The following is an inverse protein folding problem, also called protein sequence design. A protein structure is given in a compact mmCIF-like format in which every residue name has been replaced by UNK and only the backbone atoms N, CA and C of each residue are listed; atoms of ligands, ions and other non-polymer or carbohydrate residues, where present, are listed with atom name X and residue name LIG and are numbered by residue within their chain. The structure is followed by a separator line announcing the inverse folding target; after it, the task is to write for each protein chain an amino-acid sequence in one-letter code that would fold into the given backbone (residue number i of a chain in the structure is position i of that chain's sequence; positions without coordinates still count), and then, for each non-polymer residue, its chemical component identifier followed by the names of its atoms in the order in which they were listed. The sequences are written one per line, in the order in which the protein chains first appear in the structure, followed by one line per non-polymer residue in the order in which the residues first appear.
data_IF_393175909058
#
_entry.id   IF_393175909058
#
_cell.length_a   1.000
_cell.length_b   1.000
_cell.length_c   1.000
_cell.angle_alpha   90.00
_cell.angle_beta   90.00
_cell.angle_gamma   90.00
#
_symmetry.space_group_name_H-M   'P 1'
#
loop_
_entity.id
_entity.type
_entity.pdbx_description
1 polymer ?
#
# COMPACT_ATOMS: atom_id res chain seq x y z
N UNK A 1 7.71 -3.81 -16.86
CA UNK A 1 6.94 -2.91 -15.84
C UNK A 1 7.66 -3.95 -14.23
N UNK A 2 7.80 -4.82 -14.01
CA UNK A 2 8.00 -5.63 -13.22
C UNK A 2 9.39 -4.86 -12.11
N UNK A 3 11.00 -4.89 -12.86
CA UNK A 3 11.87 -4.41 -12.28
C UNK A 3 11.51 -2.65 -12.24
N UNK A 4 10.78 -1.61 -12.62
CA UNK A 4 10.52 -0.53 -12.38
C UNK A 4 9.98 -0.23 -10.92
N UNK A 5 8.85 -1.12 -11.39
CA UNK A 5 7.50 -1.19 -10.27
C UNK A 5 8.75 -1.26 -8.97
N UNK A 6 9.36 -2.68 -8.75
CA UNK A 6 10.33 -2.89 -7.35
C UNK A 6 11.25 -1.68 -7.31
N UNK A 7 11.92 -1.14 -7.94
CA UNK A 7 13.21 -0.24 -8.02
C UNK A 7 12.39 0.90 -7.15
N UNK A 8 11.33 1.71 -7.65
CA UNK A 8 10.59 2.54 -7.48
C UNK A 8 9.99 2.40 -6.20
N UNK A 9 9.49 0.88 -5.48
CA UNK A 9 8.90 0.51 -4.17
C UNK A 9 7.07 0.97 -4.37
N UNK A 10 6.91 0.75 -5.16
CA UNK A 10 5.80 0.74 -5.52
C UNK A 10 5.20 -0.80 -5.55
N UNK A 11 6.03 -1.67 -5.90
CA UNK A 11 6.05 -3.34 -5.65
C UNK A 11 6.60 -3.44 -5.43
N UNK A 12 6.76 -4.82 -4.55
CA UNK A 12 7.71 -5.84 -3.84
C UNK A 12 7.60 -7.21 -3.90
N UNK A 13 7.36 -7.83 -5.10
CA UNK A 13 7.24 -9.09 -5.77
C UNK A 13 8.23 -9.59 -6.90
N UNK A 14 8.80 -10.65 -7.12
CA UNK A 14 9.22 -11.35 -8.02
C UNK A 14 8.37 -11.48 -8.83
N UNK A 15 6.59 -12.10 -8.60
CA UNK A 15 5.81 -12.75 -9.61
C UNK A 15 5.21 -11.45 -10.27
N UNK A 16 4.99 -11.63 -11.39
CA UNK A 16 4.06 -10.55 -12.35
C UNK A 16 2.58 -10.18 -11.30
N UNK A 17 2.02 -11.26 -11.63
CA UNK A 17 0.55 -10.91 -10.79
C UNK A 17 0.71 -10.16 -9.47
N UNK A 18 0.82 -10.83 -8.78
CA UNK A 18 1.41 -9.95 -7.50
C UNK A 18 1.87 -8.70 -7.59
N UNK A 19 2.69 -8.34 -8.23
CA UNK A 19 2.88 -7.20 -8.87
C UNK A 19 1.74 -5.79 -9.41
N UNK A 20 1.37 -7.17 -10.30
CA UNK A 20 -0.20 -5.94 -11.01
C UNK A 20 -1.33 -5.72 -9.65
N UNK A 21 -1.83 -6.91 -9.28
CA UNK A 21 -2.03 -6.79 -7.93
C UNK A 21 -2.23 -5.66 -7.22
N UNK A 22 -0.53 -5.52 -6.68
CA UNK A 22 -0.11 -4.38 -6.08
C UNK A 22 -0.66 -3.11 -6.43
N UNK A 23 -0.49 -2.87 -7.86
CA UNK A 23 -0.53 -1.38 -8.48
C UNK A 23 -1.63 -0.97 -8.54
N UNK A 24 -2.56 -2.28 -8.68
CA UNK A 24 -4.02 -1.68 -9.06
C UNK A 24 -5.17 -1.69 -8.03
N UNK A 25 -4.18 -2.26 -6.58
CA UNK A 25 -4.67 -1.86 -5.08
C UNK A 25 -4.66 -0.25 -4.58
N UNK A 26 -3.38 -0.36 -5.29
CA UNK A 26 -2.60 1.56 -4.38
C UNK A 26 -3.26 2.21 -5.51
N UNK A 27 -3.73 2.07 -7.09
CA UNK A 27 -4.23 3.59 -7.76
C UNK A 27 -5.77 3.13 -8.43
N UNK A 28 -6.38 4.27 -8.45
CA UNK A 28 -7.54 4.14 -9.10
C UNK A 28 -7.59 3.58 -10.37
N UNK A 29 -8.63 3.14 -10.89
CA UNK A 29 -9.09 2.21 -11.53
C UNK A 29 -8.76 2.83 -12.95
N UNK A 30 -9.52 4.06 -13.02
CA UNK A 30 -8.87 4.81 -14.61
C UNK A 30 -7.60 5.02 -14.38
N UNK A 31 -6.44 4.85 -13.72
CA UNK A 31 -5.17 5.05 -13.86
C UNK A 31 -4.33 3.60 -14.49
N UNK A 32 -5.15 2.82 -14.30
CA UNK A 32 -4.34 1.22 -14.40
C UNK A 32 -3.81 1.23 -15.85
N UNK A 33 -4.37 1.46 -17.08
CA UNK A 33 -3.56 1.23 -18.39
C UNK A 33 -2.30 2.58 -18.45
N UNK A 34 -2.36 3.46 -18.10
CA UNK A 34 -1.83 4.68 -18.31
C UNK A 34 -0.65 4.48 -17.44
N UNK A 35 -0.92 3.86 -16.32
CA UNK A 35 0.57 3.57 -15.03
C UNK A 35 1.76 2.50 -15.78
N UNK A 36 0.97 1.53 -16.31
CA UNK A 36 1.30 0.34 -17.10
C UNK A 36 1.87 0.69 -18.05
N UNK A 37 1.55 1.43 -19.23
CA UNK A 37 1.97 1.94 -20.16
C UNK A 37 3.54 3.09 -19.68
N UNK A 38 3.09 3.86 -18.75
CA UNK A 38 4.04 4.93 -18.65
C UNK A 38 5.61 3.91 -17.93
N UNK A 39 5.11 2.96 -16.69
CA UNK A 39 5.96 2.25 -16.33
C UNK A 39 7.08 1.12 -17.44
N UNK A 40 6.26 0.83 -18.59
CA UNK A 40 7.23 -0.45 -19.92
C UNK A 40 7.99 0.99 -20.18
N UNK A 41 7.06 2.03 -21.02
CA UNK A 41 7.67 3.18 -21.40
C UNK A 41 8.90 3.40 -20.15
N UNK A 42 9.12 4.09 -18.98
CA UNK A 42 10.02 4.38 -18.07
C UNK A 42 11.22 3.48 -18.01
N UNK A 43 10.49 2.39 -18.07
CA UNK A 43 11.87 0.93 -18.03
C UNK A 43 12.70 0.69 -18.96
N UNK A 44 11.99 1.15 -20.60
CA UNK A 44 12.63 1.53 -21.71
C UNK A 44 13.37 2.58 -21.72
N UNK A 45 13.21 3.94 -21.82
CA UNK A 45 13.76 4.66 -21.35
C UNK A 45 15.02 5.36 -20.87
N UNK A 46 14.45 4.99 -19.05
CA UNK A 46 15.37 6.14 -18.48
C UNK A 46 15.49 4.50 -17.51
N UNK A 47 14.53 4.02 -16.61
CA UNK A 47 15.02 2.67 -15.66
C UNK A 47 15.81 1.46 -16.75
N UNK A 48 16.94 1.61 -17.49
CA UNK A 48 17.43 0.79 -18.46
C UNK A 48 18.11 -0.29 -17.05
N UNK A 49 18.80 -1.64 -17.29
CA UNK A 49 19.96 -2.17 -16.30
C UNK A 49 21.17 -1.19 -15.52
N UNK A 50 21.51 -0.29 -16.51
CA UNK A 50 22.29 0.95 -16.03
C UNK A 50 21.19 2.14 -16.10
N UNK A 51 20.62 2.68 -15.00
CA UNK A 51 19.62 3.70 -15.17
C UNK A 51 20.29 4.65 -15.24
N UNK A 52 19.48 5.38 -16.20
CA UNK A 52 19.65 6.99 -16.00
C UNK A 52 19.21 7.99 -14.53
N UNK A 53 19.12 7.99 -13.69
CA UNK A 53 18.68 8.43 -12.54
C UNK A 53 18.92 9.97 -12.65
N UNK A 54 19.95 10.74 -13.09
CA UNK A 54 19.79 12.58 -13.43
C UNK A 54 18.85 12.63 -14.25
N UNK A 55 18.21 11.90 -15.12
CA UNK A 55 16.68 11.72 -15.85
C UNK A 55 15.61 11.81 -15.64
N UNK A 56 15.89 11.44 -14.44
CA UNK A 56 14.42 10.01 -14.13
C UNK A 56 13.26 11.26 -13.00
N UNK A 57 12.25 11.46 -13.20
CA UNK A 57 11.50 12.22 -12.74
C UNK A 57 10.72 11.98 -11.26
N UNK A 58 10.77 10.58 -10.99
CA UNK A 58 10.50 9.92 -10.23
C UNK A 58 12.09 9.35 -9.07
N UNK A 59 12.90 10.24 -9.89
CA UNK A 59 13.86 9.97 -8.52
C UNK A 59 14.01 10.26 -7.42
N UNK A 60 13.54 11.12 -6.57
CA UNK A 60 13.02 11.49 -5.27
C UNK A 60 12.67 10.88 -4.56
N UNK A 61 11.64 10.26 -5.00
CA UNK A 61 10.85 9.35 -4.19
C UNK A 61 10.87 7.67 -4.62
N UNK A 62 12.19 7.31 -5.66
CA UNK A 62 12.32 5.98 -6.20
C UNK A 62 13.35 5.45 -4.30
N UNK A 63 13.18 4.13 -4.41
CA UNK A 63 13.66 3.65 -3.40
C UNK A 63 15.04 3.24 -3.67
N UNK A 64 15.16 2.58 -5.10
CA UNK A 64 16.65 2.40 -5.66
C UNK A 64 17.61 3.12 -5.55
N UNK A 65 17.15 4.25 -6.26
CA UNK A 65 17.99 5.90 -6.24
C UNK A 65 18.44 6.23 -4.42
N UNK A 66 17.41 6.11 -3.11
CA UNK A 66 17.91 5.92 -2.00
C UNK A 66 18.51 5.74 -1.75
N UNK A 67 18.64 3.99 -1.93
CA UNK A 67 19.56 3.19 -1.21
C UNK A 67 20.74 3.24 -1.90
N UNK A 68 20.57 3.36 -3.55
CA UNK A 68 21.96 3.67 -3.90
C UNK A 68 23.09 5.29 -3.60
N UNK A 69 22.49 6.51 -3.03
CA UNK A 69 22.85 7.08 -2.75
C UNK A 69 22.86 7.38 -1.09
N UNK A 70 21.98 6.31 -0.39
CA UNK A 70 21.30 6.23 1.05
C UNK A 70 23.14 5.81 2.13
N UNK A 71 24.33 5.09 1.59
CA UNK A 71 25.52 5.77 2.08
C UNK A 71 26.04 6.80 2.36
N UNK A 72 25.23 7.78 2.31
CA UNK A 72 25.85 9.21 2.21
C UNK A 72 24.47 10.68 2.34
N UNK A 73 23.54 10.48 2.26
CA UNK A 73 22.82 11.20 2.90
C UNK A 73 21.31 11.04 3.63
N UNK A 74 21.37 10.96 4.91
CA UNK A 74 20.21 10.54 5.43
C UNK A 74 19.86 12.08 6.15
N UNK A 75 18.27 12.51 5.70
CA UNK A 75 17.33 12.77 7.23
C UNK A 75 16.14 11.87 6.38
N UNK A 76 15.86 11.02 7.96
CA UNK A 76 14.33 10.44 8.07
C UNK A 76 13.39 11.54 8.67
N UNK A 77 12.64 11.86 7.55
CA UNK A 77 10.72 12.40 8.34
C UNK A 77 9.91 11.81 7.05
N UNK A 78 9.52 11.14 7.51
CA UNK A 78 7.77 11.47 7.47
C UNK A 78 6.64 10.10 7.74
N UNK A 79 6.56 9.78 9.18
CA UNK A 79 5.95 9.03 9.94
C UNK A 79 4.55 8.83 9.23
N UNK A 80 4.30 7.83 8.47
CA UNK A 80 3.13 7.42 8.32
C UNK A 80 2.57 6.74 9.67
N UNK A 81 1.78 7.38 10.31
CA UNK A 81 0.94 6.86 11.36
C UNK A 81 -0.29 6.12 10.47
N UNK A 82 -0.55 4.58 10.93
CA UNK A 82 -1.76 4.31 10.50
C UNK A 82 -2.93 4.85 11.23
N UNK A 83 -4.24 5.50 11.17
CA UNK A 83 -5.04 5.50 11.63
C UNK A 83 -5.65 3.80 12.03
N UNK A 84 -5.89 3.97 13.39
CA UNK A 84 -6.83 2.92 13.92
C UNK A 84 -7.89 3.09 13.85
N UNK A 85 -8.29 1.66 13.11
CA UNK A 85 -9.90 1.22 13.03
C UNK A 85 -10.01 0.27 14.69
N UNK A 86 -10.91 0.31 15.38
CA UNK A 86 -10.76 -0.65 16.27
C UNK A 86 -11.79 0.48 17.58
N UNK A 87 -13.38 0.44 17.10
CA UNK A 87 -14.12 0.78 18.21
C UNK A 87 -14.46 -0.35 18.52
N UNK A 88 -14.88 -0.59 20.15
CA UNK A 88 -15.98 -1.44 20.57
C UNK A 88 -15.46 -1.65 21.89
N UNK A 89 -16.11 -0.20 23.01
CA UNK A 89 -16.51 -0.95 24.20
C UNK A 89 -17.35 -1.92 24.56
N UNK A 90 -17.28 -2.76 25.21
CA UNK A 90 -18.22 -3.78 25.88
C UNK A 90 -18.82 -3.15 27.19
N UNK A 91 -19.60 -3.38 27.79
CA UNK A 91 -19.87 -3.57 29.22
C UNK A 91 -21.48 -2.65 29.72
N UNK A 92 -22.28 -3.98 29.50
CA UNK A 92 -23.52 -3.00 30.47
C UNK A 92 -24.21 -4.40 30.43
N UNK A 93 -23.43 -5.24 31.56
CA UNK A 93 -24.52 -6.18 32.23
C UNK A 93 -25.85 -5.50 33.06
N UNK A 94 -27.10 -6.35 32.49
CA UNK A 94 -28.20 -6.05 33.60
C UNK A 94 -28.93 -7.26 33.94
N UNK A 95 -28.97 -7.48 35.18
CA UNK A 95 -29.44 -9.00 35.96
C UNK A 95 -30.69 -8.91 35.88
N UNK A 96 -31.25 -10.43 35.39
CA UNK A 96 -32.73 -11.23 35.34
C UNK A 96 -33.11 -10.22 37.00
N UNK A 97 -34.87 -9.85 36.46
CA UNK A 97 -35.23 -10.02 37.88
C UNK A 97 -36.82 -11.05 37.73
N UNK A 98 -36.72 -12.40 38.28
CA UNK A 98 -37.59 -13.18 38.81
C UNK A 98 -39.37 -13.10 38.31
N UNK A 99 -39.34 -14.56 38.14
CA UNK A 99 -40.88 -15.16 38.00
C UNK A 99 -41.90 -14.32 38.51
N UNK A 100 -43.21 -14.11 38.48
CA UNK A 100 -44.51 -14.62 38.77
C UNK A 100 -45.34 -14.73 37.59
N UNK A 101 -46.09 -15.63 37.60
CA UNK A 101 -47.16 -16.85 37.68
C UNK A 101 -48.69 -15.80 36.92
N UNK A 102 -48.86 -16.40 35.74
CA UNK A 102 -50.60 -16.17 35.79
C UNK A 102 -50.88 -17.29 34.41
N UNK A 103 -51.82 -18.02 35.00
CA UNK A 103 -53.25 -18.49 34.90
C UNK A 103 -53.42 -19.25 33.73
N UNK A 104 -53.83 -19.98 33.17
CA UNK A 104 -55.32 -20.84 32.77
C UNK A 104 -54.94 -21.93 31.53
N UNK A 105 -55.65 -23.11 32.15
CA UNK A 105 -56.99 -23.15 31.70
C UNK A 105 -57.00 -23.42 30.45
N UNK A 106 -56.17 -24.76 30.04
CA UNK A 106 -57.67 -25.78 29.22
C UNK A 106 -56.95 -27.13 29.35
#
# INVERSE_FOLDING_TARGET
MLRVANRIGMAGSEDPEAVEQQLTSALPRDLWTVTSDTLILHGRRICKPRPLCDRCAVREDCDFFRHARGAALVPATRTRKKPGVGRNPGGASLPEPRRQNSRKRQ
#
